data_IF_733468630692
#
_entry.id   IF_733468630692
#
_cell.length_a   1.000
_cell.length_b   1.000
_cell.length_c   1.000
_cell.angle_alpha   90.00
_cell.angle_beta   90.00
_cell.angle_gamma   90.00
#
_symmetry.space_group_name_H-M   'P 1'
#
loop_
_entity.id
_entity.type
_entity.pdbx_description
1 polymer ?
#
# COMPACT_ATOMS: atom_id res chain seq x y z
N UNK A 1 46.36 33.35 -11.55
CA UNK A 1 44.81 34.21 -10.71
C UNK A 1 45.37 35.19 -10.37
N UNK A 2 45.10 36.35 -11.23
CA UNK A 2 44.75 37.67 -10.45
C UNK A 2 44.23 37.95 -8.86
N UNK A 3 44.40 38.27 -8.01
CA UNK A 3 43.76 38.74 -6.42
C UNK A 3 42.74 39.84 -6.87
N UNK A 4 41.63 39.41 -6.80
CA UNK A 4 40.30 40.25 -6.67
C UNK A 4 40.64 41.12 -5.62
N UNK A 5 40.25 42.59 -5.79
CA UNK A 5 40.03 43.05 -4.32
C UNK A 5 39.08 42.99 -4.11
N UNK A 6 38.84 42.91 -2.65
CA UNK A 6 37.69 42.91 -1.42
C UNK A 6 36.37 43.88 -2.32
N UNK A 7 36.78 44.99 -2.91
CA UNK A 7 35.75 46.37 -3.45
C UNK A 7 35.17 45.74 -4.85
N UNK A 8 35.92 44.96 -5.37
CA UNK A 8 35.72 44.48 -6.81
C UNK A 8 34.34 43.33 -7.30
N UNK A 9 34.66 42.47 -5.35
CA UNK A 9 34.19 41.18 -5.84
C UNK A 9 32.29 42.04 -4.92
N UNK A 10 32.44 42.94 -4.35
CA UNK A 10 31.14 43.62 -3.65
C UNK A 10 30.37 44.07 -4.82
N UNK A 11 31.23 44.22 -5.76
CA UNK A 11 30.65 45.21 -6.74
C UNK A 11 29.99 44.39 -7.89
N UNK A 12 30.72 42.72 -8.21
CA UNK A 12 30.40 42.18 -8.73
C UNK A 12 29.16 41.48 -8.18
N UNK A 13 28.98 41.09 -7.09
CA UNK A 13 27.75 40.51 -6.52
C UNK A 13 26.85 41.40 -7.09
N UNK A 14 26.95 42.64 -7.09
CA UNK A 14 25.49 43.51 -7.38
C UNK A 14 25.15 43.62 -8.64
N UNK A 15 26.38 43.49 -9.01
CA UNK A 15 25.91 43.01 -10.88
C UNK A 15 25.37 41.91 -11.35
N UNK A 16 25.78 41.06 -10.44
CA UNK A 16 25.43 39.60 -10.38
C UNK A 16 23.67 39.76 -10.35
N UNK A 17 23.57 40.16 -8.90
CA UNK A 17 21.61 40.45 -8.60
C UNK A 17 21.37 41.12 -9.67
N UNK A 18 21.53 41.99 -10.09
CA UNK A 18 21.07 43.06 -11.15
C UNK A 18 20.57 41.75 -12.46
N UNK A 19 21.80 40.97 -12.78
CA UNK A 19 21.08 40.26 -14.23
C UNK A 19 20.54 39.37 -13.41
N UNK A 20 20.34 38.79 -11.91
CA UNK A 20 19.22 37.81 -11.70
C UNK A 20 17.50 38.68 -12.21
N UNK A 21 17.47 39.99 -11.46
CA UNK A 21 16.48 40.56 -11.94
C UNK A 21 16.13 40.25 -13.09
N UNK A 22 16.89 40.51 -14.02
CA UNK A 22 16.74 40.80 -15.95
C UNK A 22 16.51 39.44 -16.25
N UNK A 23 16.47 38.20 -15.41
CA UNK A 23 16.35 36.71 -15.95
C UNK A 23 17.67 36.42 -16.66
N UNK A 24 18.64 37.11 -17.05
CA UNK A 24 19.80 36.72 -17.35
C UNK A 24 20.94 36.25 -16.49
N UNK A 25 20.23 34.75 -16.72
CA UNK A 25 20.75 33.77 -15.39
C UNK A 25 22.34 33.54 -15.65
N UNK A 26 22.87 33.26 -17.31
CA UNK A 26 23.88 32.60 -17.68
C UNK A 26 24.87 33.46 -17.60
N UNK A 27 24.64 35.08 -17.72
CA UNK A 27 25.78 36.20 -17.68
C UNK A 27 25.93 36.13 -15.98
N UNK A 28 25.17 35.84 -14.93
CA UNK A 28 25.28 35.90 -13.67
C UNK A 28 25.54 34.64 -12.67
N UNK A 29 25.56 33.62 -13.33
CA UNK A 29 26.66 32.19 -13.66
C UNK A 29 28.29 32.65 -13.65
N UNK A 30 28.25 33.52 -14.81
CA UNK A 30 29.85 33.76 -15.42
C UNK A 30 30.55 34.59 -14.28
N UNK A 31 29.49 35.45 -13.62
CA UNK A 31 29.83 36.47 -12.81
C UNK A 31 30.15 35.82 -11.46
N UNK A 32 29.36 34.88 -11.21
CA UNK A 32 29.83 34.03 -9.96
C UNK A 32 30.84 32.83 -9.98
N UNK A 33 31.12 32.94 -11.27
CA UNK A 33 32.09 31.51 -11.40
C UNK A 33 33.70 32.50 -11.37
N UNK A 34 33.38 33.50 -11.45
CA UNK A 34 34.50 34.48 -11.36
C UNK A 34 35.19 35.09 -10.39
N UNK A 35 34.13 34.90 -9.43
CA UNK A 35 33.98 35.13 -7.82
C UNK A 35 34.32 34.28 -7.08
N UNK A 36 34.37 32.86 -7.76
CA UNK A 36 34.13 31.39 -7.34
C UNK A 36 33.38 31.65 -6.10
N UNK A 37 32.00 32.09 -5.75
CA UNK A 37 31.08 32.08 -5.23
C UNK A 37 29.78 31.22 -5.62
N UNK A 38 30.43 29.72 -5.87
CA UNK A 38 29.70 28.99 -5.99
C UNK A 38 28.18 28.77 -5.32
N UNK A 39 27.79 28.82 -3.93
CA UNK A 39 26.58 29.26 -2.98
C UNK A 39 25.97 29.88 -3.96
N UNK A 40 26.33 31.26 -4.00
CA UNK A 40 25.33 31.74 -5.00
C UNK A 40 24.54 31.99 -5.84
N UNK A 41 25.70 30.81 -6.70
CA UNK A 41 25.00 30.48 -8.20
C UNK A 41 24.26 29.15 -8.05
N UNK A 42 24.50 28.47 -6.68
CA UNK A 42 23.21 27.53 -7.02
C UNK A 42 21.82 27.92 -6.23
N UNK A 43 22.22 28.78 -5.31
CA UNK A 43 21.00 29.40 -4.82
C UNK A 43 20.01 30.20 -6.28
N UNK A 44 20.79 30.74 -6.83
CA UNK A 44 20.22 31.57 -7.97
C UNK A 44 19.77 30.32 -9.22
N UNK A 45 20.31 29.40 -9.36
CA UNK A 45 19.87 28.29 -10.09
C UNK A 45 18.46 28.04 -9.72
N UNK A 46 18.68 27.62 -8.37
CA UNK A 46 17.66 27.08 -7.41
C UNK A 46 16.06 27.71 -7.46
N UNK A 47 16.63 28.93 -7.63
CA UNK A 47 15.19 30.53 -7.37
C UNK A 47 14.79 30.44 -8.53
N UNK A 48 15.61 30.51 -9.55
CA UNK A 48 14.88 29.80 -11.30
C UNK A 48 14.35 28.98 -11.40
N UNK A 49 14.38 27.92 -10.80
CA UNK A 49 13.91 26.66 -11.26
C UNK A 49 14.79 25.78 -12.05
N UNK A 50 15.89 26.24 -12.67
CA UNK A 50 16.73 25.73 -13.37
C UNK A 50 17.93 24.08 -12.70
N UNK A 51 17.04 23.12 -12.16
CA UNK A 51 17.19 21.90 -11.27
C UNK A 51 18.72 21.27 -12.54
N UNK A 52 18.36 21.35 -14.12
CA UNK A 52 19.33 20.77 -14.62
C UNK A 52 21.20 21.09 -14.02
N UNK A 53 21.54 22.29 -14.08
CA UNK A 53 22.38 23.48 -14.19
C UNK A 53 22.58 23.20 -12.39
N UNK A 54 21.55 23.08 -11.60
CA UNK A 54 22.23 23.27 -9.95
C UNK A 54 22.58 21.83 -9.86
N UNK A 55 22.23 21.10 -10.24
CA UNK A 55 22.49 19.26 -10.12
C UNK A 55 23.91 19.18 -10.81
N UNK A 56 24.08 19.46 -12.07
CA UNK A 56 25.71 19.28 -12.11
C UNK A 56 26.71 20.56 -11.36
N UNK A 57 25.75 21.72 -10.80
CA UNK A 57 27.07 22.30 -9.80
C UNK A 57 27.07 21.27 -8.32
N UNK A 58 25.91 20.97 -8.00
CA UNK A 58 26.02 19.43 -6.65
C UNK A 58 27.23 18.32 -7.16
N UNK A 59 27.01 18.09 -8.31
CA UNK A 59 27.76 16.87 -8.57
C UNK A 59 28.94 17.20 -8.73
N UNK A 60 29.57 18.15 -9.42
CA UNK A 60 30.81 18.90 -8.83
C UNK A 60 31.25 19.83 -7.67
N UNK A 61 30.14 19.59 -6.80
CA UNK A 61 30.62 20.21 -5.60
C UNK A 61 29.85 19.65 -4.35
N UNK A 62 30.29 18.15 -4.07
CA UNK A 62 29.29 18.14 -2.99
C UNK A 62 28.90 18.42 -1.68
N UNK A 63 29.58 19.56 -1.34
CA UNK A 63 29.34 20.55 -0.18
C UNK A 63 27.93 21.31 -0.04
N UNK A 64 27.63 20.93 -1.42
CA UNK A 64 26.63 22.13 -2.20
C UNK A 64 25.37 21.31 -2.12
N UNK A 65 25.51 19.74 -2.30
CA UNK A 65 24.49 19.06 -2.48
C UNK A 65 22.89 19.30 -1.53
N UNK A 66 23.37 19.73 -0.57
CA UNK A 66 21.90 19.84 0.94
C UNK A 66 21.19 21.23 0.23
N UNK A 67 21.90 22.25 -0.20
CA UNK A 67 21.54 23.34 -0.61
C UNK A 67 20.87 23.21 -1.98
N UNK A 68 21.22 22.93 -2.88
CA UNK A 68 20.69 22.27 -4.02
C UNK A 68 19.33 21.38 -3.90
N UNK A 69 19.63 20.29 -3.53
CA UNK A 69 18.34 19.26 -3.43
C UNK A 69 17.32 19.33 -2.02
N UNK A 70 17.25 19.90 -1.15
CA UNK A 70 16.85 19.93 0.14
C UNK A 70 15.49 21.15 -0.63
N UNK A 71 15.65 22.60 -1.55
CA UNK A 71 14.65 22.75 -1.72
C UNK A 71 14.27 22.54 -3.23
N UNK A 72 15.11 21.42 -4.15
CA UNK A 72 14.45 20.79 -4.92
C UNK A 72 13.34 19.51 -4.55
N UNK A 73 13.15 19.14 -3.68
CA UNK A 73 12.82 18.26 -2.90
C UNK A 73 11.35 18.53 -1.91
N UNK A 74 11.51 19.77 -1.86
CA UNK A 74 10.34 20.52 -1.42
C UNK A 74 9.49 21.54 -2.50
N UNK A 75 10.17 21.21 -3.43
CA UNK A 75 9.55 21.64 -5.20
C UNK A 75 8.69 20.76 -5.40
N UNK A 76 8.94 19.22 -5.72
CA UNK A 76 8.58 17.82 -5.98
C UNK A 76 7.40 17.61 -4.70
N UNK A 77 7.43 18.08 -3.35
CA UNK A 77 6.42 18.01 -2.89
C UNK A 77 5.31 18.60 -2.79
N UNK A 78 5.55 19.37 -3.14
CA UNK A 78 4.57 20.88 -3.81
C UNK A 78 3.66 20.77 -4.87
N UNK A 79 4.13 19.34 -6.07
CA UNK A 79 3.92 18.81 -7.03
C UNK A 79 3.41 17.64 -6.86
N UNK A 80 3.04 17.01 -6.04
CA UNK A 80 2.68 15.79 -5.75
C UNK A 80 3.42 14.64 -6.59
N UNK A 81 5.29 14.95 -6.31
CA UNK A 81 5.99 14.08 -7.07
C UNK A 81 6.71 13.08 -6.18
N UNK A 82 5.54 12.78 -5.16
CA UNK A 82 6.81 12.08 -3.85
C UNK A 82 7.72 10.73 -3.97
N UNK A 83 7.90 10.13 -4.74
CA UNK A 83 8.96 8.90 -4.87
C UNK A 83 10.46 9.63 -5.19
N UNK A 84 9.91 10.89 -5.79
CA UNK A 84 11.21 11.73 -6.30
C UNK A 84 11.12 12.61 -5.30
N UNK A 85 10.60 13.35 -4.73
CA UNK A 85 10.64 14.06 -3.63
C UNK A 85 11.61 13.02 -1.96
N UNK A 86 11.09 12.21 -1.94
CA UNK A 86 11.71 10.89 -1.16
C UNK A 86 12.88 11.31 -1.47
N UNK A 87 13.37 10.70 -2.35
CA UNK A 87 14.89 10.43 -3.12
C UNK A 87 15.43 11.54 -3.12
N UNK A 88 14.80 12.91 -3.14
CA UNK A 88 15.63 14.26 -3.37
C UNK A 88 15.97 14.49 -1.67
N UNK A 89 15.19 14.30 -0.75
CA UNK A 89 15.21 14.31 0.76
C UNK A 89 16.75 13.18 1.13
N UNK A 90 16.53 12.55 0.65
CA UNK A 90 17.89 11.37 1.11
C UNK A 90 18.65 11.73 0.78
N UNK A 91 19.22 12.24 -0.71
CA UNK A 91 20.47 12.76 -1.62
C UNK A 91 20.91 13.94 -0.52
N UNK A 92 19.75 14.77 -0.08
CA UNK A 92 20.30 16.20 0.79
C UNK A 92 20.17 15.31 2.26
N UNK A 93 20.36 14.09 3.06
CA UNK A 93 20.91 13.77 3.74
C UNK A 93 19.80 14.29 5.17
N UNK A 94 18.43 14.50 4.69
CA UNK A 94 17.50 15.18 5.84
C UNK A 94 16.14 14.36 5.85
N UNK A 95 16.29 13.22 6.12
CA UNK A 95 15.50 12.01 5.92
C UNK A 95 14.12 12.46 7.29
N UNK A 96 14.60 12.93 8.30
CA UNK A 96 13.42 13.22 9.47
C UNK A 96 12.62 14.09 8.91
N UNK A 97 13.13 15.57 8.15
CA UNK A 97 12.46 16.17 7.23
C UNK A 97 11.27 15.67 6.47
N UNK A 98 11.72 15.19 5.18
CA UNK A 98 10.83 13.85 4.95
C UNK A 98 10.09 13.42 5.21
N UNK A 99 10.06 12.56 6.27
CA UNK A 99 9.37 12.12 7.22
C UNK A 99 8.47 13.11 7.84
N UNK A 100 8.47 13.94 8.28
CA UNK A 100 7.22 15.22 8.85
C UNK A 100 6.61 15.65 7.46
N UNK A 101 7.40 16.11 6.38
CA UNK A 101 6.15 16.10 5.58
C UNK A 101 5.34 15.39 4.92
N UNK A 102 6.09 13.77 4.86
CA UNK A 102 5.19 12.38 4.53
C UNK A 102 3.72 12.42 5.57
N UNK A 103 4.42 12.79 6.99
CA UNK A 103 3.37 13.04 7.77
C UNK A 103 2.17 13.81 7.79
N UNK A 104 2.31 15.08 7.71
CA UNK A 104 1.76 15.97 7.48
C UNK A 104 0.51 15.89 5.87
N UNK A 105 1.22 15.46 5.03
CA UNK A 105 0.62 15.23 4.02
C UNK A 105 -0.48 13.95 4.01
N UNK A 106 0.16 12.78 4.84
CA UNK A 106 -1.10 11.70 5.15
C UNK A 106 -1.85 12.62 5.71
N UNK A 107 -2.28 13.23 6.66
CA UNK A 107 -2.59 13.83 7.47
C UNK A 107 -3.79 14.58 6.26
N UNK A 108 -3.04 15.67 5.41
CA UNK A 108 -3.75 16.24 4.88
C UNK A 108 -4.91 15.03 3.83
N UNK A 109 -4.44 14.64 2.93
CA UNK A 109 -5.03 13.44 2.36
C UNK A 109 -6.06 12.91 2.73
N UNK A 110 -6.15 12.63 4.00
CA UNK A 110 -7.30 11.64 5.35
C UNK A 110 -8.11 13.05 5.39
N UNK A 111 -7.99 14.38 5.67
CA UNK A 111 -8.53 15.29 5.49
C UNK A 111 -8.99 15.41 4.60
N UNK A 112 -8.53 15.77 3.08
CA UNK A 112 -9.59 16.05 1.81
C UNK A 112 -10.22 15.25 1.02
N UNK A 113 -9.85 14.06 1.97
CA UNK A 113 -10.97 12.81 1.13
C UNK A 113 -10.55 12.01 0.14
N UNK A 114 -9.21 12.25 -0.24
CA UNK A 114 -8.27 11.68 -0.98
C UNK A 114 -7.94 9.89 -0.47
N UNK A 115 -9.04 9.08 -0.26
CA UNK A 115 -8.51 7.84 0.12
C UNK A 115 -7.55 7.19 -0.33
N UNK A 116 -7.74 7.27 -1.54
CA UNK A 116 -6.60 6.14 -2.21
C UNK A 116 -5.03 6.37 -1.69
N UNK A 117 -4.76 8.25 -1.79
CA UNK A 117 -3.60 8.50 -1.54
C UNK A 117 -3.63 8.39 -0.21
N UNK A 118 -4.14 8.50 0.95
CA UNK A 118 -3.92 8.43 2.35
C UNK A 118 -3.70 6.73 2.42
N UNK A 119 -4.29 5.80 1.60
CA UNK A 119 -3.65 4.49 2.10
C UNK A 119 -2.14 4.15 1.74
N UNK A 120 -2.18 4.92 0.15
CA UNK A 120 -0.67 4.68 0.02
C UNK A 120 0.76 5.54 0.87
N UNK A 121 0.29 6.63 1.58
CA UNK A 121 1.15 7.10 2.11
C UNK A 121 0.98 6.82 3.56
N UNK A 122 -0.05 6.20 4.09
CA UNK A 122 0.34 5.44 5.42
C UNK A 122 0.93 4.08 5.08
N UNK A 123 1.08 3.56 3.53
CA UNK A 123 1.93 2.30 3.31
C UNK A 123 3.11 3.23 3.08
N UNK A 124 3.12 4.16 2.66
CA UNK A 124 5.27 4.62 2.30
C UNK A 124 6.04 4.85 3.65
N UNK A 125 4.70 5.72 4.91
CA UNK A 125 4.82 5.43 5.72
C UNK A 125 5.50 4.51 7.15
N UNK A 126 4.49 3.50 6.63
CA UNK A 126 4.79 2.07 7.48
C UNK A 126 6.41 1.89 6.84
N UNK A 127 6.96 1.70 5.52
CA UNK A 127 8.02 1.51 5.36
C UNK A 127 9.19 1.96 5.56
N UNK A 128 8.63 3.68 5.69
CA UNK A 128 9.82 4.16 6.52
C UNK A 128 9.81 3.85 8.12
N UNK A 129 8.91 3.89 8.93
CA UNK A 129 9.34 2.93 9.69
C UNK A 129 9.68 2.01 10.14
N UNK A 130 9.82 1.33 9.43
CA UNK A 130 10.41 -0.40 9.21
C UNK A 130 11.70 -0.16 8.87
N UNK A 131 12.08 0.60 8.15
CA UNK A 131 13.82 0.69 7.88
C UNK A 131 14.20 1.12 9.06
N UNK A 132 13.62 2.77 9.46
CA UNK A 132 14.25 3.27 10.83
C UNK A 132 13.81 2.46 12.34
N UNK A 133 12.95 1.36 12.30
CA UNK A 133 13.21 0.61 13.44
C UNK A 133 14.24 -0.33 13.41
N UNK A 134 15.23 -0.49 12.72
CA UNK A 134 16.33 -1.44 12.78
C UNK A 134 17.22 -0.63 14.03
N UNK A 135 17.43 0.85 13.87
CA UNK A 135 17.75 1.50 14.36
C UNK A 135 17.24 2.22 16.10
N UNK A 136 15.72 2.28 16.58
CA UNK A 136 14.64 2.11 17.18
C UNK A 136 13.56 1.10 16.96
N UNK A 137 13.77 -0.06 17.88
CA UNK A 137 12.92 -1.16 17.92
C UNK A 137 11.50 -0.25 18.26
N UNK A 138 11.06 0.93 18.90
CA UNK A 138 9.87 1.69 19.56
C UNK A 138 9.00 1.96 18.36
N UNK A 139 9.79 2.17 17.25
CA UNK A 139 8.83 2.25 15.75
C UNK A 139 8.20 1.00 14.96
N UNK A 140 8.31 -0.26 15.70
CA UNK A 140 7.44 -1.37 15.18
C UNK A 140 6.13 -1.04 15.20
N UNK A 141 5.46 -0.65 16.52
CA UNK A 141 4.25 -0.54 16.40
C UNK A 141 3.64 0.27 16.09
N UNK A 142 4.12 1.64 15.48
CA UNK A 142 3.91 2.68 14.80
C UNK A 142 3.79 2.03 12.94
N UNK A 143 5.17 1.39 12.60
CA UNK A 143 4.80 0.87 11.23
C UNK A 143 3.72 0.07 11.48
N UNK A 144 3.05 -1.19 12.24
CA UNK A 144 2.12 -2.00 12.29
C UNK A 144 0.20 -1.07 12.65
N UNK A 145 0.44 0.32 13.22
CA UNK A 145 -0.43 0.81 13.07
C UNK A 145 -0.97 1.84 11.56
N UNK A 146 0.30 2.31 11.16
CA UNK A 146 0.28 2.69 9.59
C UNK A 146 -0.11 1.82 8.88
N UNK A 147 0.31 0.63 8.83
CA UNK A 147 0.30 -0.54 7.82
C UNK A 147 -1.43 -0.90 8.22
N UNK A 148 -1.86 -1.05 9.37
CA UNK A 148 -3.34 -1.46 9.26
C UNK A 148 -4.43 -0.08 8.86
N UNK A 149 -3.41 1.18 8.90
CA UNK A 149 -4.63 2.42 8.24
C UNK A 149 -4.13 2.17 7.21
N UNK A 150 -3.37 1.87 5.78
CA UNK A 150 -2.81 1.95 4.81
C UNK A 150 -4.00 0.79 3.92
N UNK A 151 -4.42 -0.83 4.80
CA UNK A 151 -5.40 -1.53 3.90
C UNK A 151 -6.94 -0.45 4.10
N UNK A 152 -6.92 0.11 5.37
CA UNK A 152 -8.61 0.16 5.85
C UNK A 152 -8.58 1.75 5.20
N UNK A 153 -7.84 2.58 4.77
CA UNK A 153 -7.95 3.45 3.44
C UNK A 153 -8.14 3.29 2.05
N UNK A 154 -7.32 2.06 2.20
CA UNK A 154 -7.53 1.45 0.61
C UNK A 154 -8.46 0.84 0.38
N UNK A 155 -8.88 -0.03 1.12
CA UNK A 155 -10.25 -0.37 1.20
C UNK A 155 -12.02 0.19 0.96
N UNK A 156 -11.37 1.57 1.86
CA UNK A 156 -12.58 2.62 2.01
C UNK A 156 -12.70 3.70 0.55
N UNK A 157 -11.55 3.57 0.22
CA UNK A 157 -11.76 4.57 -0.97
C UNK A 157 -12.71 4.30 -2.39
N UNK A 158 -12.91 2.63 -2.59
CA UNK A 158 -13.99 2.22 -3.13
C UNK A 158 -15.22 2.30 -2.91
N UNK A 159 -15.47 2.61 -1.38
CA UNK A 159 -16.78 2.12 -0.94
C UNK A 159 -17.15 4.04 -1.29
N UNK A 160 -16.21 4.89 -0.73
CA UNK A 160 -16.84 6.18 -0.72
C UNK A 160 -16.62 6.66 -2.37
N UNK A 161 -16.09 6.16 -3.34
CA UNK A 161 -16.32 6.53 -4.36
C UNK A 161 -17.52 6.17 -5.06
N UNK A 162 -17.81 4.83 -4.50
CA UNK A 162 -19.70 4.26 -4.60
C UNK A 162 -20.40 5.19 -4.31
N UNK A 163 -20.90 5.48 -3.27
CA UNK A 163 -21.50 6.24 -2.50
C UNK A 163 -21.81 7.75 -2.93
N UNK A 164 -20.70 8.37 -3.24
CA UNK A 164 -20.43 9.77 -3.80
C UNK A 164 -20.39 9.99 -5.44
N UNK A 165 -20.11 8.91 -6.77
CA UNK A 165 -20.11 9.08 -8.03
C UNK A 165 -21.07 8.24 -8.06
N UNK A 166 -21.24 8.36 -9.19
CA UNK A 166 -22.72 7.62 -10.07
C UNK A 166 -21.98 6.60 -10.95
N UNK A 167 -20.72 6.67 -10.89
CA UNK A 167 -20.36 5.23 -11.68
C UNK A 167 -19.30 4.48 -10.47
N UNK A 168 -19.41 3.40 -10.47
CA UNK A 168 -18.23 2.14 -10.16
C UNK A 168 -17.09 1.58 -10.85
N UNK A 169 -15.87 1.30 -10.82
CA UNK A 169 -15.19 0.22 -11.29
C UNK A 169 -15.26 -1.10 -10.92
N UNK A 170 -15.52 -1.24 -9.52
CA UNK A 170 -15.45 -2.66 -8.46
C UNK A 170 -17.27 -3.15 -8.92
N UNK A 171 -17.22 -4.70 -9.16
CA UNK A 171 -18.59 -5.31 -9.04
C UNK A 171 -19.14 -5.26 -7.94
N UNK A 172 -20.36 -5.46 -7.56
CA UNK A 172 -21.50 -5.23 -6.22
C UNK A 172 -20.47 -6.28 -5.55
N UNK A 173 -19.95 -7.78 -5.84
CA UNK A 173 -19.27 -8.46 -4.78
C UNK A 173 -18.10 -8.29 -4.11
N UNK A 174 -17.41 -7.41 -5.29
CA UNK A 174 -16.42 -6.73 -4.68
C UNK A 174 -16.33 -5.48 -3.71
N UNK A 175 -17.49 -4.79 -3.88
CA UNK A 175 -17.78 -3.63 -2.81
C UNK A 175 -18.94 -4.20 -1.73
N UNK A 176 -19.21 -5.14 -1.66
CA UNK A 176 -19.42 -5.99 -0.72
C UNK A 176 -18.56 -6.98 0.32
N UNK A 177 -17.71 -7.31 -0.48
CA UNK A 177 -16.49 -8.07 0.24
C UNK A 177 -15.47 -6.90 1.54
N UNK A 178 -15.77 -5.55 0.48
CA UNK A 178 -14.84 -4.39 0.97
C UNK A 178 -15.21 -3.72 2.41
N UNK A 179 -16.84 -3.94 2.11
CA UNK A 179 -17.07 -3.05 3.31
C UNK A 179 -17.60 -4.43 4.15
N UNK A 180 -17.08 -5.07 4.31
CA UNK A 180 -17.37 -6.44 5.08
C UNK A 180 -15.98 -6.65 5.71
N UNK A 181 -15.03 -6.56 5.37
CA UNK A 181 -13.53 -6.21 5.75
C UNK A 181 -13.49 -4.90 6.56
N UNK A 182 -13.96 -3.95 5.98
CA UNK A 182 -13.88 -2.55 6.84
C UNK A 182 -14.48 -2.95 8.26
N UNK A 183 -15.93 -3.63 7.82
CA UNK A 183 -17.03 -3.73 9.44
C UNK A 183 -16.24 -4.46 10.45
N UNK A 184 -15.16 -5.62 9.81
CA UNK A 184 -14.48 -6.04 10.99
C UNK A 184 -13.22 -5.70 11.42
N UNK A 185 -13.03 -4.10 11.32
CA UNK A 185 -11.86 -3.62 11.44
C UNK A 185 -12.32 -2.28 12.62
N UNK A 186 -11.40 -1.72 13.38
CA UNK A 186 -11.90 -0.94 14.09
C UNK A 186 -12.35 0.68 13.96
N UNK A 187 -13.29 0.85 14.36
CA UNK A 187 -13.09 2.53 13.81
C UNK A 187 -11.92 3.37 13.55
N UNK A 188 -11.73 4.03 12.45
CA UNK A 188 -10.91 4.79 12.19
C UNK A 188 -11.41 5.89 11.95
N UNK A 189 -10.17 7.17 11.68
CA UNK A 189 -10.74 8.91 11.47
C UNK A 189 -11.11 9.03 10.50
N UNK A 190 -12.15 10.05 9.43
CA UNK A 190 -12.59 10.00 9.05
C UNK A 190 -13.26 9.12 7.83
N UNK A 191 -13.57 7.92 8.68
CA UNK A 191 -14.02 6.59 7.87
C UNK A 191 -14.97 6.86 8.35
N UNK A 192 -16.47 7.13 7.43
CA UNK A 192 -17.88 7.02 7.79
C UNK A 192 -18.62 5.64 7.73
N UNK A 193 -18.55 5.14 8.99
CA UNK A 193 -19.63 4.11 9.34
C UNK A 193 -20.30 3.77 8.87
N UNK A 194 -21.53 5.21 8.65
CA UNK A 194 -23.10 5.05 7.61
C UNK A 194 -22.52 4.62 6.13
N UNK A 195 -21.34 5.23 5.70
CA UNK A 195 -21.02 4.50 4.23
C UNK A 195 -20.96 3.29 3.91
N UNK A 196 -20.20 2.71 5.02
CA UNK A 196 -19.67 1.29 4.87
C UNK A 196 -21.04 0.59 5.27
N UNK A 197 -21.78 0.71 6.47
CA UNK A 197 -23.45 -0.17 6.27
C UNK A 197 -24.23 -0.03 5.87
N UNK A 198 -24.40 1.28 4.77
CA UNK A 198 -24.79 1.51 3.58
C UNK A 198 -24.80 1.00 2.64
N UNK A 199 -23.19 0.78 2.05
CA UNK A 199 -23.25 -0.06 0.84
C UNK A 199 -23.57 -1.35 1.48
N UNK A 200 -23.35 -2.02 2.35
CA UNK A 200 -23.43 -3.51 3.06
C UNK A 200 -25.20 -4.11 2.83
N UNK A 201 -25.91 -2.51 3.34
CA UNK A 201 -27.16 -2.84 3.42
C UNK A 201 -28.22 -2.55 1.55
N UNK A 202 -27.72 -1.87 0.74
CA UNK A 202 -27.59 -1.93 -0.47
C UNK A 202 -27.72 -2.68 -1.01
N UNK A 203 -26.26 -3.32 -0.97
CA UNK A 203 -25.70 -4.44 -2.25
C UNK A 203 -26.13 -5.67 -1.55
N UNK A 204 -26.29 -6.28 -0.17
CA UNK A 204 -26.42 -7.33 0.42
C UNK A 204 -28.15 -7.81 0.31
N UNK A 205 -28.59 -6.68 -0.45
CA UNK A 205 -30.05 -6.92 -0.77
C UNK A 205 -30.20 -7.52 -2.12
N UNK A 206 -29.43 -6.69 -2.95
CA UNK A 206 -29.16 -6.92 -4.06
C UNK A 206 -29.00 -8.47 -4.58
N UNK A 207 -27.74 -8.57 -3.62
CA UNK A 207 -27.33 -10.09 -3.61
C UNK A 207 -28.01 -11.33 -3.32
N UNK A 208 -29.22 -10.72 -2.05
CA UNK A 208 -30.03 -11.39 -1.46
C UNK A 208 -29.55 -12.37 -0.06
N UNK A 209 -28.12 -11.57 0.37
CA UNK A 209 -27.81 -11.31 2.21
C UNK A 209 -28.90 -10.70 2.70
N UNK A 210 -30.16 -11.24 2.82
CA UNK A 210 -30.51 -10.24 3.38
C UNK A 210 -30.86 -10.11 4.73
N UNK A 211 -30.11 -11.13 5.52
CA UNK A 211 -30.10 -11.48 6.94
C UNK A 211 -28.49 -10.20 7.40
N UNK A 212 -27.73 -10.10 6.70
CA UNK A 212 -26.88 -8.99 6.58
C UNK A 212 -27.46 -7.81 6.19
N UNK A 213 -28.13 -7.82 5.35
CA UNK A 213 -28.90 -6.21 5.10
C UNK A 213 -29.46 -6.18 6.57
N UNK A 214 -30.39 -6.66 6.85
CA UNK A 214 -31.62 -6.32 8.34
C UNK A 214 -30.16 -5.96 9.82
N UNK A 215 -29.18 -6.47 9.96
CA UNK A 215 -28.36 -6.84 10.92
C UNK A 215 -27.78 -5.40 10.59
N UNK A 216 -27.11 -4.69 8.86
CA UNK A 216 -26.69 -3.43 9.18
C UNK A 216 -27.34 -2.20 8.89
N UNK A 217 -28.70 -2.57 8.52
CA UNK A 217 -29.62 -1.53 8.69
C UNK A 217 -30.37 -1.32 10.21
N UNK A 218 -30.28 -2.15 11.19
CA UNK A 218 -30.44 -1.94 12.41
C UNK A 218 -29.36 -0.98 13.37
N UNK A 219 -28.01 -1.47 12.42
CA UNK A 219 -27.04 -1.04 12.94
C UNK A 219 -26.65 0.92 12.53
N UNK A 220 -27.33 0.97 11.05
CA UNK A 220 -27.49 2.55 10.64
C UNK A 220 -28.26 3.28 11.36
N UNK A 221 -29.92 2.43 12.21
CA UNK A 221 -30.49 3.38 12.97
C UNK A 221 -29.99 3.76 13.97
N UNK A 222 -28.71 3.52 14.45
CA UNK A 222 -28.22 3.71 15.68
C UNK A 222 -27.19 4.94 15.36
N UNK A 223 -26.81 5.28 13.68
CA UNK A 223 -26.03 6.07 13.45
C UNK A 223 -27.25 7.42 12.86
N UNK A 224 -26.01 8.29 12.45
CA UNK A 224 -26.46 9.70 11.96
C UNK A 224 -26.42 9.36 10.80
N UNK A 225 -27.18 9.28 9.97
CA UNK A 225 -27.37 8.80 8.07
C UNK A 225 -27.94 10.67 7.74
N UNK A 226 -26.57 10.64 6.98
CA UNK A 226 -27.00 12.14 6.02
C UNK A 226 -28.35 11.83 5.49
N UNK A 227 -29.09 13.30 5.75
CA UNK A 227 -30.29 13.45 4.67
C UNK A 227 -30.26 13.09 3.40
N UNK A 228 -29.24 13.34 1.97
CA UNK A 228 -28.93 12.45 1.15
C UNK A 228 -29.48 10.93 0.94
N UNK A 229 -29.14 9.94 2.00
CA UNK A 229 -29.10 8.91 2.10
C UNK A 229 -30.28 8.24 2.73
N UNK A 230 -30.90 9.21 3.55
CA UNK A 230 -31.66 9.07 4.95
C UNK A 230 -33.64 8.50 4.15
N UNK A 231 -33.55 9.04 2.68
CA UNK A 231 -35.15 8.50 2.33
C UNK A 231 -34.63 7.12 1.95
N UNK A 232 -34.03 6.56 1.07
CA UNK A 232 -33.13 5.22 0.51
C UNK A 232 -33.43 4.44 1.97
N UNK A 233 -32.54 4.81 2.96
CA UNK A 233 -32.35 3.89 4.37
C UNK A 233 -33.83 3.40 4.99
N UNK A 234 -34.63 4.73 4.66
CA UNK A 234 -35.87 4.17 5.50
C UNK A 234 -36.60 3.07 4.49
N UNK A 235 -36.47 3.21 3.25
CA UNK A 235 -36.91 2.00 2.28
C UNK A 235 -36.11 1.23 2.26
N UNK A 236 -35.38 1.20 2.49
CA UNK A 236 -34.67 -0.11 2.74
C UNK A 236 -35.20 -1.15 3.94
N UNK A 237 -35.51 -0.36 5.27
CA UNK A 237 -35.66 -0.59 6.66
C UNK A 237 -37.16 -1.25 6.31
N UNK A 238 -38.10 -0.57 5.79
CA UNK A 238 -39.50 -1.19 5.41
C UNK A 238 -39.70 -2.43 4.54
N UNK A 239 -38.67 -2.36 3.62
CA UNK A 239 -38.75 -3.36 1.95
C UNK A 239 -38.28 -5.14 2.34
N UNK A 240 -37.19 -4.71 3.54
CA UNK A 240 -36.41 -6.07 4.50
C UNK A 240 -37.21 -6.66 5.31
N UNK A 241 -38.45 -5.93 5.55
CA UNK A 241 -39.07 -7.16 6.26
C UNK A 241 -40.02 -8.31 5.67
N UNK A 242 -40.28 -8.00 4.45
CA UNK A 242 -40.92 -8.82 3.51
C UNK A 242 -39.66 -10.18 2.71
N UNK A 243 -38.61 -9.63 3.24
CA UNK A 243 -37.53 -10.95 2.52
C UNK A 243 -37.25 -11.86 3.65
N UNK A 244 -36.82 -13.32 3.59
CA UNK A 244 -36.58 -13.99 4.51
C UNK A 244 -35.30 -13.82 5.34
N UNK A 245 -35.35 -14.12 5.78
CA UNK A 245 -34.43 -14.24 7.47
C UNK A 245 -33.06 -14.92 7.38
N UNK A 246 -32.22 -14.98 5.90
CA UNK A 246 -31.15 -15.83 5.82
C UNK A 246 -30.37 -14.98 4.63
N UNK A 247 -29.20 -15.44 4.37
CA UNK A 247 -28.25 -15.05 3.35
C UNK A 247 -28.26 -16.02 2.00
N UNK A 248 -27.75 -15.65 1.29
CA UNK A 248 -27.51 -16.61 0.05
C UNK A 248 -26.15 -17.42 0.35
N UNK A 249 -26.67 -18.88 -0.22
CA UNK A 249 -25.32 -19.48 0.49
C UNK A 249 -24.39 -19.66 -0.25
N UNK A 250 -24.03 -18.93 -1.88
CA UNK A 250 -23.03 -18.63 -2.44
C UNK A 250 -22.57 -17.52 -1.96
N UNK A 251 -22.84 -16.61 -1.23
CA UNK A 251 -22.01 -15.38 -0.40
C UNK A 251 -21.32 -15.83 0.55
N UNK A 252 -22.06 -16.66 1.50
CA UNK A 252 -21.06 -16.99 2.82
C UNK A 252 -19.72 -17.29 2.50
N UNK A 253 -18.57 -16.82 3.30
CA UNK A 253 -17.08 -16.94 3.04
C UNK A 253 -16.69 -18.67 3.48
N UNK A 254 -16.19 -19.03 2.32
CA UNK A 254 -15.53 -20.55 2.83
C UNK A 254 -14.37 -20.59 3.70
N UNK A 255 -13.70 -20.51 5.12
CA UNK A 255 -12.72 -21.37 5.47
C UNK A 255 -11.83 -21.88 5.06
N UNK A 256 -11.20 -22.03 4.47
CA UNK A 256 -10.36 -22.87 3.24
C UNK A 256 -9.50 -23.95 4.47
N UNK A 257 -9.30 -24.07 5.60
CA UNK A 257 -8.89 -24.65 6.65
C UNK A 257 -9.98 -26.04 7.07
N UNK A 258 -11.10 -25.52 7.35
CA UNK A 258 -12.25 -25.70 7.82
C UNK A 258 -13.20 -26.25 7.03
N UNK A 259 -13.26 -25.83 5.58
CA UNK A 259 -14.46 -26.44 5.17
C UNK A 259 -15.75 -25.69 5.15
N UNK A 260 -15.54 -25.52 6.62
CA UNK A 260 -17.12 -24.50 6.79
C UNK A 260 -17.54 -23.27 6.60
N UNK A 261 -18.44 -23.36 6.18
CA UNK A 261 -18.94 -21.34 5.60
C UNK A 261 -19.34 -20.41 6.91
N UNK A 262 -19.36 -19.90 6.90
CA UNK A 262 -18.79 -18.81 7.72
C UNK A 262 -20.18 -17.51 8.05
N UNK A 263 -20.85 -17.13 8.43
CA UNK A 263 -21.34 -15.61 8.55
C UNK A 263 -20.92 -14.76 8.23
N UNK A 264 -21.51 -13.86 7.32
CA UNK A 264 -21.09 -12.45 6.41
C UNK A 264 -21.06 -11.34 7.54
N UNK A 265 -20.95 -11.77 8.80
CA UNK A 265 -20.76 -10.54 9.96
C UNK A 265 -19.59 -11.20 10.21
N UNK A 266 -18.69 -12.25 9.91
CA UNK A 266 -17.35 -12.65 10.80
C UNK A 266 -16.56 -11.64 10.44
N UNK A 267 -15.28 -11.35 11.37
CA UNK A 267 -14.62 -10.22 11.49
C UNK A 267 -13.27 -11.60 11.11
N UNK A 268 -11.99 -10.74 11.17
CA UNK A 268 -10.66 -11.71 10.11
C UNK A 268 -10.38 -12.63 10.48
N UNK A 269 -10.97 -13.73 11.37
CA UNK A 269 -11.10 -14.96 11.64
C UNK A 269 -12.11 -15.91 11.83
N UNK A 270 -11.94 -17.26 10.99
CA UNK A 270 -12.81 -17.84 10.88
C UNK A 270 -13.64 -18.32 12.39
N UNK A 271 -14.68 -18.09 12.70
CA UNK A 271 -15.54 -18.30 13.80
C UNK A 271 -15.50 -19.88 14.55
N UNK A 272 -15.21 -20.88 13.32
CA UNK A 272 -15.08 -22.18 13.53
C UNK A 272 -13.91 -22.26 14.53
N UNK A 273 -12.58 -22.39 13.44
CA UNK A 273 -11.28 -22.96 13.59
C UNK A 273 -10.60 -21.48 14.04
N UNK A 274 -10.79 -20.41 13.96
CA UNK A 274 -9.91 -19.39 14.84
C UNK A 274 -8.69 -19.09 13.37
N UNK A 275 -8.72 -19.53 12.63
CA UNK A 275 -7.50 -19.42 11.71
C UNK A 275 -7.89 -18.05 10.75
N UNK A 276 -6.82 -17.30 10.73
CA UNK A 276 -6.73 -15.58 10.15
C UNK A 276 -7.19 -16.01 8.53
N UNK A 277 -7.98 -14.58 8.60
CA UNK A 277 -8.36 -15.14 6.69
C UNK A 277 -7.15 -14.12 5.79
N UNK A 278 -6.65 -14.57 4.57
CA UNK A 278 -6.18 -13.99 4.01
C UNK A 278 -6.95 -13.61 2.95
N UNK A 279 -6.56 -11.95 2.55
CA UNK A 279 -7.34 -11.03 1.54
C UNK A 279 -6.74 -10.93 0.52
N UNK A 280 -7.00 -10.93 -0.99
CA UNK A 280 -7.02 -10.57 -1.98
C UNK A 280 -7.12 -9.48 -2.14
N UNK A 281 -6.03 -8.07 -2.22
CA UNK A 281 -6.22 -6.65 -2.55
C UNK A 281 -6.59 -6.43 -3.68
N UNK A 282 -7.52 -7.17 -4.44
CA UNK A 282 -8.02 -6.17 -5.64
C UNK A 282 -9.19 -6.40 -5.21
N UNK A 283 -9.88 -7.51 -5.05
CA UNK A 283 -11.06 -7.90 -4.96
C UNK A 283 -11.77 -8.02 -2.83
N UNK A 284 -11.01 -8.29 -1.97
CA UNK A 284 -10.84 -8.40 -0.62
C UNK A 284 -11.76 -9.88 -0.55
N UNK A 285 -11.65 -10.67 -1.57
CA UNK A 285 -12.52 -12.14 -1.41
C UNK A 285 -11.10 -12.40 -0.39
N UNK A 286 -11.73 -14.02 0.52
CA UNK A 286 -10.98 -14.56 1.07
C UNK A 286 -10.09 -15.62 0.20
N UNK A 287 -8.76 -15.54 0.26
CA UNK A 287 -7.77 -16.35 -0.30
C UNK A 287 -7.55 -18.23 0.40
N UNK A 288 -7.70 -18.86 -0.44
CA UNK A 288 -7.06 -20.13 -0.29
C UNK A 288 -5.65 -20.17 0.42
N UNK A 289 -4.93 -19.24 1.14
CA UNK A 289 -4.05 -19.07 1.76
C UNK A 289 -3.89 -19.49 3.44
N UNK A 290 -2.97 -20.05 3.50
CA UNK A 290 -2.72 -20.25 5.53
C UNK A 290 -1.58 -20.49 6.13
N UNK A 291 -1.34 -19.48 6.93
CA UNK A 291 -0.04 -19.72 7.52
C UNK A 291 0.43 -20.26 7.93
N UNK A 292 1.57 -20.70 8.20
CA UNK A 292 2.37 -21.81 8.48
C UNK A 292 3.51 -21.05 9.39
N UNK A 293 4.08 -21.69 10.48
CA UNK A 293 5.14 -21.41 11.23
C UNK A 293 6.56 -22.39 10.84
N UNK A 294 7.45 -21.86 10.58
CA UNK A 294 9.09 -22.51 10.32
C UNK A 294 9.37 -22.54 11.73
N UNK A 295 9.98 -24.19 11.95
CA UNK A 295 10.47 -24.51 13.64
C UNK A 295 12.08 -22.90 13.06
N UNK A 296 11.88 -22.67 15.09
CA UNK A 296 13.16 -21.58 15.27
C UNK A 296 14.41 -22.54 15.03
N UNK A 297 14.68 -24.05 14.67
CA UNK A 297 15.81 -24.75 14.15
C UNK A 297 16.33 -24.46 13.48
N UNK A 298 15.51 -23.47 12.03
CA UNK A 298 15.45 -23.29 10.32
C UNK A 298 15.82 -21.92 9.93
N UNK A 299 16.89 -21.61 9.82
CA UNK A 299 17.10 -20.37 9.52
C UNK A 299 16.41 -20.00 8.23
N UNK A 300 15.91 -18.96 8.14
CA UNK A 300 15.33 -18.38 6.88
C UNK A 300 15.46 -18.71 5.61
N UNK A 301 16.91 -18.47 5.28
CA UNK A 301 17.67 -18.22 4.24
C UNK A 301 16.87 -20.46 3.96
N UNK A 302 17.26 -21.10 4.52
CA UNK A 302 17.32 -22.29 4.76
C UNK A 302 16.19 -23.21 4.42
N UNK A 303 15.17 -22.25 5.30
CA UNK A 303 13.79 -22.43 5.15
C UNK A 303 13.14 -22.07 3.59
N UNK A 304 13.23 -21.14 3.11
CA UNK A 304 13.29 -20.58 1.39
C UNK A 304 13.67 -21.83 1.15
N UNK A 305 15.21 -22.12 0.54
CA UNK A 305 15.98 -23.02 -0.45
C UNK A 305 14.92 -24.14 -0.05
N UNK A 306 14.63 -24.89 1.39
CA UNK A 306 13.81 -26.17 1.11
C UNK A 306 12.42 -25.92 0.47
N UNK A 307 11.51 -25.10 0.76
CA UNK A 307 10.49 -24.21 -0.30
C UNK A 307 10.67 -24.36 -1.70
N UNK A 308 11.63 -23.79 -1.98
CA UNK A 308 11.66 -23.79 -3.29
C UNK A 308 12.22 -24.73 -4.00
N UNK A 309 12.70 -25.82 -3.41
CA UNK A 309 13.65 -27.16 -3.76
C UNK A 309 12.52 -28.07 -4.20
N UNK A 310 12.64 -28.66 -5.36
CA UNK A 310 11.73 -30.06 -5.60
C UNK A 310 11.52 -30.53 -4.72
N UNK A 311 9.69 -31.42 -4.66
CA UNK A 311 9.82 -32.49 -3.61
C UNK A 311 10.20 -34.07 -4.26
N UNK A 312 10.43 -34.87 -3.14
CA UNK A 312 10.82 -36.30 -3.75
C UNK A 312 9.51 -36.83 -4.51
N UNK A 313 10.06 -37.53 -5.58
CA UNK A 313 8.90 -37.97 -6.79
C UNK A 313 7.78 -38.84 -6.12
N UNK A 314 8.30 -39.40 -4.94
CA UNK A 314 7.65 -40.46 -3.78
C UNK A 314 6.14 -39.21 -3.15
N UNK A 315 6.18 -38.33 -3.36
CA UNK A 315 5.57 -37.69 -2.22
C UNK A 315 4.89 -36.54 -3.42
N UNK A 316 3.72 -36.80 -3.87
CA UNK A 316 2.70 -35.97 -4.85
C UNK A 316 1.42 -35.31 -3.92
N UNK A 317 1.26 -34.01 -3.37
CA UNK A 317 -0.04 -33.75 -3.05
C UNK A 317 0.54 -33.79 -1.02
N UNK A 318 1.82 -33.41 -0.84
CA UNK A 318 1.62 -33.13 0.72
C UNK A 318 0.62 -32.06 0.82
N UNK A 319 0.21 -32.26 1.93
CA UNK A 319 -0.89 -31.08 2.49
C UNK A 319 -0.16 -31.25 3.98
N UNK A 320 0.16 -29.87 4.51
CA UNK A 320 0.51 -30.29 5.82
C UNK A 320 -0.66 -30.03 6.95
N UNK A 321 -1.62 -29.55 6.12
CA UNK A 321 -3.31 -29.06 6.93
C UNK A 321 -4.04 -30.34 7.16
N UNK A 322 -4.01 -31.18 6.15
CA UNK A 322 -4.66 -32.64 6.02
C UNK A 322 -4.82 -33.63 7.43
N UNK A 323 -4.15 -33.73 8.23
CA UNK A 323 -3.67 -34.53 9.41
C UNK A 323 -3.49 -34.05 11.01
N UNK A 324 -4.00 -32.53 11.02
CA UNK A 324 -3.30 -31.57 11.83
C UNK A 324 -4.78 -31.19 12.62
N UNK A 325 -5.34 -31.22 13.91
CA UNK A 325 -6.34 -30.81 14.21
C UNK A 325 -7.13 -29.40 14.02
N UNK A 326 -7.95 -29.46 13.90
CA UNK A 326 -8.50 -28.34 13.25
C UNK A 326 -9.04 -27.13 15.11
N UNK A 327 -8.22 -27.75 15.85
CA UNK A 327 -8.44 -26.60 16.98
C UNK A 327 -7.32 -26.07 17.11
N UNK A 328 -6.07 -26.58 16.39
CA UNK A 328 -4.71 -25.67 16.55
C UNK A 328 -4.57 -24.61 15.61
N UNK A 329 -4.31 -23.60 15.87
CA UNK A 329 -4.12 -22.44 15.37
C UNK A 329 -3.05 -22.30 14.03
N UNK A 330 -1.80 -22.91 15.07
CA UNK A 330 -0.82 -22.80 14.54
C UNK A 330 0.08 -24.18 14.29
N UNK A 331 0.24 -24.12 12.80
CA UNK A 331 0.89 -25.36 12.28
C UNK A 331 2.32 -25.26 11.78
N UNK A 332 3.19 -25.91 13.33
CA UNK A 332 4.92 -25.45 12.91
C UNK A 332 4.95 -26.88 12.12
N UNK A 333 6.47 -26.41 10.89
CA UNK A 333 6.59 -27.65 9.65
C UNK A 333 7.90 -27.87 10.09
N UNK A 334 8.86 -29.15 10.22
CA UNK A 334 10.48 -29.01 10.47
C UNK A 334 10.96 -29.33 9.27
N UNK A 335 12.37 -29.88 9.27
CA UNK A 335 12.77 -29.97 8.05
C UNK A 335 12.50 -30.75 7.07
N UNK A 336 12.01 -31.78 7.21
CA UNK A 336 11.49 -32.98 6.67
C UNK A 336 9.84 -32.57 5.83
N UNK A 337 9.11 -31.78 6.23
CA UNK A 337 7.67 -31.30 5.84
C UNK A 337 7.99 -30.49 4.88
N UNK A 338 8.76 -29.24 5.12
CA UNK A 338 9.37 -28.44 4.00
C UNK A 338 9.63 -29.10 3.05
N UNK A 339 10.75 -29.99 2.69
CA UNK A 339 11.31 -30.70 1.99
C UNK A 339 9.98 -31.30 0.77
N UNK A 340 9.03 -31.43 1.31
CA UNK A 340 7.75 -32.44 0.63
C UNK A 340 6.71 -31.19 -0.08
N UNK A 341 6.45 -30.11 0.39
CA UNK A 341 5.86 -29.09 0.01
C UNK A 341 6.61 -28.61 -1.68
N UNK A 342 5.46 -28.30 -2.53
CA UNK A 342 5.77 -28.00 -4.00
C UNK A 342 5.49 -26.48 -3.96
N UNK A 343 6.88 -26.29 -4.54
CA UNK A 343 7.25 -24.47 -5.00
C UNK A 343 5.65 -23.88 -5.47
N UNK A 344 4.89 -24.81 -6.39
CA UNK A 344 4.17 -23.50 -6.70
C UNK A 344 2.93 -23.47 -5.53
N UNK A 345 2.75 -24.48 -4.48
CA UNK A 345 1.65 -24.40 -3.85
C UNK A 345 2.15 -23.47 -2.12
N UNK A 346 3.24 -22.63 -2.54
CA UNK A 346 3.71 -21.91 -1.32
C UNK A 346 4.10 -20.49 -1.94
N UNK A 347 3.83 -19.46 -0.52
CA UNK A 347 3.91 -17.91 -1.36
C UNK A 347 4.66 -17.81 0.10
N UNK A 348 5.93 -17.19 -0.32
CA UNK A 348 6.71 -16.53 0.77
C UNK A 348 6.67 -15.37 0.94
N UNK A 349 6.50 -14.06 1.71
CA UNK A 349 6.05 -12.91 1.79
C UNK A 349 8.17 -12.32 2.59
N UNK A 350 8.68 -12.21 1.52
CA UNK A 350 10.13 -11.40 2.12
C UNK A 350 9.61 -10.46 3.43
N UNK A 351 9.42 -10.43 4.19
CA UNK A 351 9.40 -9.33 4.88
C UNK A 351 10.56 -8.36 6.00
N UNK A 352 10.99 -7.35 5.44
CA UNK A 352 12.50 -6.30 5.98
C UNK A 352 12.43 -6.90 7.50
N UNK A 353 13.48 -6.76 7.74
CA UNK A 353 13.67 -7.22 9.26
C UNK A 353 13.63 -5.86 10.13
N UNK A 354 13.45 -5.61 11.19
CA UNK A 354 12.92 -7.04 11.98
C UNK A 354 11.34 -7.80 12.09
N UNK A 355 10.68 -7.93 10.73
CA UNK A 355 9.83 -8.95 10.68
C UNK A 355 10.51 -9.93 10.30
N UNK A 356 9.80 -11.06 10.60
CA UNK A 356 10.03 -12.40 10.33
C UNK A 356 9.38 -12.85 8.84
N UNK A 357 10.10 -13.43 7.83
CA UNK A 357 9.22 -13.96 6.77
C UNK A 357 7.86 -14.88 7.28
N UNK A 358 7.25 -14.46 6.35
CA UNK A 358 5.81 -15.38 6.79
C UNK A 358 5.72 -16.67 5.05
N UNK A 359 5.28 -17.92 5.82
CA UNK A 359 4.82 -18.62 4.32
C UNK A 359 3.63 -19.03 4.50
N UNK A 360 2.93 -18.71 3.98
CA UNK A 360 1.75 -18.85 3.29
C UNK A 360 1.58 -20.34 2.32
N UNK A 361 0.40 -21.25 2.79
CA UNK A 361 0.31 -22.35 1.98
C UNK A 361 -1.37 -22.39 1.44
N UNK A 362 -1.22 -22.37 -0.21
CA UNK A 362 -2.21 -22.46 -1.10
C UNK A 362 -3.06 -23.71 -1.01
N UNK A 363 -3.80 -24.03 -0.72
CA UNK A 363 -4.78 -25.42 0.00
C UNK A 363 -5.38 -25.62 -1.77
N UNK A 364 -5.88 -24.83 -2.44
CA UNK A 364 -6.40 -24.83 -3.42
C UNK A 364 -5.66 -24.81 -4.55
N UNK A 365 -4.89 -24.91 -5.27
CA UNK A 365 -3.93 -24.86 -6.17
C UNK A 365 -4.38 -24.51 -7.16
N UNK A 366 -5.55 -24.92 -7.78
CA UNK A 366 -6.37 -24.55 -9.06
C UNK A 366 -6.98 -22.97 -9.03
N UNK A 367 -6.43 -22.25 -7.75
CA UNK A 367 -6.49 -20.83 -7.93
C UNK A 367 -5.47 -20.44 -7.75
N UNK A 368 -4.83 -19.56 -8.75
CA UNK A 368 -3.81 -18.54 -8.97
C UNK A 368 -3.73 -17.32 -8.04
N UNK A 369 -2.97 -17.14 -7.13
CA UNK A 369 -2.34 -16.20 -6.45
C UNK A 369 -1.01 -15.80 -6.35
N UNK A 370 -0.98 -14.57 -6.80
CA UNK A 370 0.41 -13.84 -6.96
C UNK A 370 0.48 -12.44 -5.75
N UNK A 371 2.00 -12.67 -5.20
CA UNK A 371 2.42 -11.47 -4.75
C UNK A 371 2.87 -10.40 -5.15
N UNK A 372 2.99 -8.79 -4.65
CA UNK A 372 3.64 -7.96 -5.41
C UNK A 372 5.22 -8.33 -4.81
N UNK A 373 6.11 -7.90 -5.67
CA UNK A 373 7.05 -8.04 -5.11
C UNK A 373 7.47 -6.95 -3.81
N UNK A 374 6.83 -5.58 -4.33
CA UNK A 374 7.63 -4.61 -3.55
C UNK A 374 6.91 -4.31 -1.95
N UNK A 375 5.75 -5.07 -2.12
CA UNK A 375 4.60 -4.69 -0.91
C UNK A 375 3.77 -5.92 -0.27
N UNK A 376 4.35 -7.21 -0.82
CA UNK A 376 4.14 -8.45 -0.39
C UNK A 376 2.61 -8.72 0.17
N UNK A 377 1.50 -8.05 -0.57
CA UNK A 377 0.33 -7.81 -0.74
C UNK A 377 0.02 -8.97 -1.50
N UNK A 378 -0.69 -10.17 -1.71
CA UNK A 378 -1.60 -11.03 -1.99
C UNK A 378 -2.68 -10.78 -3.02
N UNK A 379 -2.87 -11.47 -4.05
CA UNK A 379 -3.95 -10.93 -5.27
C UNK A 379 -4.39 -11.99 -5.76
N UNK A 380 -5.15 -12.92 -6.23
CA UNK A 380 -5.36 -13.39 -7.41
C UNK A 380 -5.22 -12.79 -8.29
N UNK A 381 -4.17 -14.46 -9.17
CA UNK A 381 -3.22 -13.69 -10.42
C UNK A 381 -4.22 -12.92 -11.78
N UNK A 382 -5.19 -13.68 -11.99
CA UNK A 382 -5.62 -12.62 -13.15
C UNK A 382 -6.20 -11.04 -12.63
N UNK A 383 -6.64 -10.97 -11.51
CA UNK A 383 -6.91 -9.59 -11.33
C UNK A 383 -5.34 -9.08 -10.88
N UNK A 384 -4.64 -9.17 -10.61
CA UNK A 384 -3.15 -8.40 -10.28
C UNK A 384 -2.42 -8.29 -11.60
N UNK A 385 -2.69 -9.14 -12.73
CA UNK A 385 -2.44 -8.97 -13.46
C UNK A 385 -3.27 -7.62 -14.55
N UNK A 386 -4.13 -8.11 -14.66
CA UNK A 386 -5.36 -7.42 -15.14
C UNK A 386 -5.08 -5.43 -14.65
N UNK A 387 -4.77 -5.58 -13.13
CA UNK A 387 -4.75 -4.30 -12.43
C UNK A 387 -3.08 -3.38 -13.20
N UNK A 388 -2.31 -4.58 -13.10
CA UNK A 388 -0.39 -3.68 -13.21
C UNK A 388 -1.09 -3.56 -15.15
N UNK A 389 -1.56 -4.05 -15.87
CA UNK A 389 -2.00 -3.92 -17.58
C UNK A 389 -2.38 -2.80 -17.40
N UNK A 390 -3.58 -2.37 -16.67
CA UNK A 390 -4.20 -1.40 -16.52
C UNK A 390 -3.73 0.33 -16.38
N UNK A 391 -2.79 -0.13 -15.45
CA UNK A 391 -2.31 0.69 -14.60
C UNK A 391 -0.80 1.16 -14.54
N UNK A 392 -0.26 0.27 -15.11
CA UNK A 392 1.13 0.38 -15.33
C UNK A 392 1.42 0.07 -13.91
N UNK A 393 1.09 -0.36 -12.56
CA UNK A 393 1.81 -0.42 -11.18
C UNK A 393 0.90 -1.55 -10.64
N UNK A 394 1.48 -1.87 -9.34
CA UNK A 394 1.14 -2.29 -8.19
C UNK A 394 -0.34 -1.65 -7.98
N UNK A 395 -1.75 -1.82 -7.49
CA UNK A 395 -3.11 -1.27 -7.67
C UNK A 395 -2.61 -0.81 -5.98
N UNK A 396 -1.95 -1.51 -5.12
CA UNK A 396 -1.92 -0.73 -3.62
C UNK A 396 -0.57 -0.20 -3.56
N UNK A 397 0.48 -0.74 -3.81
CA UNK A 397 1.68 0.56 -3.55
C UNK A 397 2.24 1.32 -4.71
N UNK A 398 1.54 1.06 -5.79
CA UNK A 398 2.01 1.92 -7.04
C UNK A 398 3.63 1.36 -7.73
N UNK A 399 4.15 0.63 -7.02
CA UNK A 399 5.10 -0.10 -7.96
C UNK A 399 4.59 -0.27 -9.19
N UNK A 400 5.85 0.27 -10.13
CA UNK A 400 6.02 -0.17 -11.40
C UNK A 400 6.53 -1.55 -11.33
N UNK A 401 5.84 -2.32 -11.93
CA UNK A 401 6.13 -3.67 -11.98
C UNK A 401 7.01 -4.18 -13.61
N UNK A 402 8.03 -4.21 -13.71
CA UNK A 402 9.13 -4.99 -14.61
C UNK A 402 8.13 -6.20 -15.61
N UNK A 403 7.52 -5.54 -16.69
CA UNK A 403 7.18 -6.44 -17.14
C UNK A 403 8.26 -8.08 -17.38
N UNK A 404 8.37 -9.16 -17.72
CA UNK A 404 8.94 -10.04 -17.74
C UNK A 404 8.85 -10.17 -19.04
N UNK A 405 10.08 -9.78 -19.92
CA UNK A 405 10.08 -9.31 -21.43
C UNK A 405 9.59 -10.33 -21.91
N UNK A 406 8.41 -9.43 -22.70
CA UNK A 406 7.32 -9.89 -23.71
C UNK A 406 8.51 -10.78 -25.07
N UNK A 407 9.16 -12.20 -25.55
CA UNK A 407 9.71 -12.39 -26.31
C UNK A 407 8.96 -12.04 -27.61
N UNK A 408 8.17 -11.30 -27.98
CA UNK A 408 7.37 -10.98 -29.00
C UNK A 408 7.07 -9.29 -28.98
N UNK A 409 7.82 -8.70 -28.41
CA UNK A 409 8.03 -7.48 -28.13
C UNK A 409 8.89 -6.96 -29.25
N UNK A 410 8.55 -6.56 -30.59
CA UNK A 410 8.91 -6.43 -32.13
C UNK A 410 9.40 -5.05 -31.58
N UNK A 411 11.28 -4.84 -32.28
CA UNK A 411 11.93 -3.84 -31.80
C UNK A 411 11.17 -2.96 -32.28
N UNK A 412 10.92 -1.27 -31.82
CA UNK A 412 10.27 -0.86 -32.51
C UNK A 412 11.63 0.53 -32.92
N UNK A 413 11.86 0.59 -34.50
CA UNK A 413 13.29 1.16 -34.75
C UNK A 413 13.33 2.33 -34.60
#
# INVERSE_FOLDING_TARGET
MRKLERSDVDSLRRLASYFIRKSEFNLAARIYGNINDIKAMAQMHVAAGHWTDAFAIADRYPKFVEDVYLPYARHLAERDQFLEAQKAYHKAGRDQEALRVLEQLTGNAVDENRFADAGYYHWLLSMQYLERSKDNPSLIPKYHASAKLADVYYAYDAIFLYCNQPLTRHSPETLLTMARYLSAQEPVLNISQVLINYTMARIGRELGAYKLARDTLDRLGNLRVPPRLQRDVELMTVNIRAKPFSDAEDLLPVCHRCGLNNPLTCGMNCVHCKTAFEHSFATFEILPLIEFIVDDDIPTEEAVSLVESEPPLSDSNFNPFQNISKKSTEVCLNRDDLTRLEKGQVIILHLPAPLKTRFLFNQMPSISVSKCPSCNKVFHSDDFEMAVLQEGHCPYCRSVQEKVDNPYALDES
#
